data_IF_878204233490
#
_entry.id   IF_878204233490
#
_cell.length_a   1.000
_cell.length_b   1.000
_cell.length_c   1.000
_cell.angle_alpha   90.00
_cell.angle_beta   90.00
_cell.angle_gamma   90.00
#
_symmetry.space_group_name_H-M   'P 1'
#
loop_
_entity.id
_entity.type
_entity.pdbx_description
1 polymer ?
#
# COMPACT_ATOMS: atom_id res chain seq x y z
N UNK A 1 27.08 10.69 9.74
CA UNK A 1 26.42 11.18 8.78
C UNK A 1 25.89 10.37 8.11
N UNK A 2 24.68 9.19 7.96
CA UNK A 2 24.69 8.43 7.08
C UNK A 2 23.93 9.22 5.43
N UNK A 3 25.00 8.40 4.85
CA UNK A 3 24.08 9.25 3.35
C UNK A 3 22.98 8.53 2.69
N UNK A 4 21.93 9.29 2.83
CA UNK A 4 20.76 8.82 2.29
C UNK A 4 20.97 7.54 0.43
N UNK A 5 19.96 6.91 0.64
CA UNK A 5 19.83 5.93 0.06
C UNK A 5 19.63 6.27 -1.79
N UNK A 6 19.23 7.45 -1.93
CA UNK A 6 19.78 7.70 -2.99
C UNK A 6 20.65 8.43 -3.75
N UNK A 7 21.57 9.12 -2.72
CA UNK A 7 22.95 9.52 -2.96
C UNK A 7 24.25 8.83 -3.54
N UNK A 8 23.83 7.69 -4.02
CA UNK A 8 24.57 6.69 -4.44
C UNK A 8 24.06 6.49 -5.97
N UNK A 9 23.58 7.37 -7.02
CA UNK A 9 23.91 6.93 -8.46
C UNK A 9 25.38 6.38 -8.91
N UNK A 10 25.68 5.34 -8.00
CA UNK A 10 26.40 4.76 -8.71
C UNK A 10 25.57 3.83 -10.09
N UNK A 11 26.11 4.29 -10.90
CA UNK A 11 26.23 3.32 -11.95
C UNK A 11 26.29 1.54 -11.84
N UNK A 12 25.37 1.40 -11.45
CA UNK A 12 25.19 -0.02 -10.95
C UNK A 12 23.67 -0.55 -11.13
N UNK A 13 23.49 -1.97 -11.84
CA UNK A 13 22.79 -2.59 -12.35
C UNK A 13 22.16 -2.93 -11.04
N UNK A 14 20.82 -2.79 -10.44
CA UNK A 14 20.26 -3.36 -10.06
C UNK A 14 19.09 -4.43 -9.83
N UNK A 15 18.66 -5.82 -9.47
CA UNK A 15 17.99 -6.71 -9.43
C UNK A 15 16.54 -6.55 -9.20
N UNK A 16 15.54 -6.53 -10.10
CA UNK A 16 14.14 -6.32 -9.53
C UNK A 16 13.43 -7.96 -9.77
N UNK A 17 12.61 -8.40 -8.86
CA UNK A 17 11.39 -9.33 -9.26
C UNK A 17 10.22 -8.12 -9.10
N UNK A 18 10.10 -8.26 -10.22
CA UNK A 18 8.13 -7.83 -10.18
C UNK A 18 7.08 -8.71 -10.89
N UNK A 19 6.14 -8.40 -10.68
CA UNK A 19 4.76 -8.89 -11.75
C UNK A 19 4.73 -8.73 -12.87
N UNK A 20 5.31 -9.73 -13.93
CA UNK A 20 4.82 -9.44 -15.54
C UNK A 20 3.89 -8.69 -15.89
N UNK A 21 3.59 -7.58 -16.78
CA UNK A 21 2.29 -7.32 -17.09
C UNK A 21 1.36 -8.44 -17.91
N UNK A 22 -0.07 -7.93 -17.90
CA UNK A 22 -0.91 -9.57 -18.81
C UNK A 22 -0.32 -9.70 -19.94
N UNK A 23 -0.60 -10.89 -20.39
CA UNK A 23 0.58 -11.76 -21.35
C UNK A 23 -0.34 -10.58 -22.40
N UNK A 24 -1.51 -10.46 -22.58
CA UNK A 24 -2.28 -10.19 -23.79
C UNK A 24 -1.76 -9.08 -24.54
N UNK A 25 -0.55 -8.27 -24.00
CA UNK A 25 0.30 -7.24 -24.80
C UNK A 25 1.60 -8.45 -25.40
N UNK A 26 1.38 -8.43 -26.74
CA UNK A 26 1.94 -8.96 -27.70
C UNK A 26 3.07 -9.15 -27.62
N UNK A 27 3.86 -9.89 -27.84
CA UNK A 27 5.21 -10.01 -27.92
C UNK A 27 5.91 -9.00 -27.89
N UNK A 28 5.75 -8.04 -28.57
CA UNK A 28 6.91 -6.45 -28.62
C UNK A 28 6.74 -5.61 -27.38
N UNK A 29 5.42 -6.32 -26.29
CA UNK A 29 5.28 -5.46 -24.90
C UNK A 29 6.20 -6.37 -24.27
N UNK A 30 6.60 -7.25 -24.10
CA UNK A 30 7.39 -8.18 -23.28
C UNK A 30 8.83 -7.87 -23.33
N UNK A 31 9.14 -7.24 -24.38
CA UNK A 31 10.76 -6.28 -24.76
C UNK A 31 10.81 -5.65 -24.17
N UNK A 32 9.40 -4.74 -24.33
CA UNK A 32 9.48 -3.03 -23.88
C UNK A 32 9.44 -2.85 -22.29
N UNK A 33 9.86 -4.11 -21.61
CA UNK A 33 9.92 -3.24 -19.96
C UNK A 33 8.53 -3.36 -19.16
N UNK A 34 8.79 -3.42 -17.86
CA UNK A 34 7.64 -3.15 -16.94
C UNK A 34 7.51 -1.46 -17.82
N UNK A 35 6.07 -1.53 -18.27
CA UNK A 35 5.80 0.15 -18.31
C UNK A 35 5.61 0.85 -17.16
N UNK A 36 6.23 0.89 -16.39
CA UNK A 36 6.05 1.33 -14.86
C UNK A 36 6.64 2.55 -14.32
N UNK A 37 6.22 3.43 -13.60
CA UNK A 37 6.31 4.65 -12.76
C UNK A 37 6.90 4.51 -11.53
N UNK A 38 7.78 4.83 -11.02
CA UNK A 38 8.84 4.65 -9.87
C UNK A 38 8.52 6.03 -8.80
N UNK A 39 7.44 5.95 -8.27
CA UNK A 39 6.88 6.88 -7.29
C UNK A 39 7.32 7.14 -5.64
N UNK A 40 7.78 8.47 -5.55
CA UNK A 40 8.21 8.64 -4.09
C UNK A 40 6.82 9.46 -3.31
N UNK A 41 6.50 8.06 -2.78
CA UNK A 41 4.67 8.57 -1.51
C UNK A 41 5.54 8.73 0.01
N UNK A 42 4.67 9.05 1.09
CA UNK A 42 4.42 8.60 2.38
C UNK A 42 3.93 7.23 2.74
N UNK A 43 4.91 6.58 3.33
CA UNK A 43 4.63 5.04 4.07
C UNK A 43 3.41 5.90 4.81
N UNK A 44 2.20 4.46 4.78
CA UNK A 44 1.21 5.26 4.98
C UNK A 44 1.37 4.82 6.98
N UNK A 45 2.05 4.55 7.62
CA UNK A 45 1.95 4.48 8.99
C UNK A 45 2.96 5.17 9.21
N UNK A 46 4.56 5.41 9.04
CA UNK A 46 5.28 6.45 9.58
C UNK A 46 5.24 7.79 9.09
N UNK A 47 4.49 7.87 7.65
CA UNK A 47 4.82 9.14 6.92
C UNK A 47 6.19 9.22 6.10
N UNK A 48 6.99 8.31 6.40
CA UNK A 48 8.42 8.22 5.88
C UNK A 48 8.47 8.11 4.58
N UNK A 49 9.40 8.89 3.48
CA UNK A 49 9.63 8.92 2.17
C UNK A 49 9.73 6.81 1.58
N UNK A 50 8.70 6.41 0.71
CA UNK A 50 8.95 5.13 0.74
C UNK A 50 8.58 5.37 -0.94
N UNK A 51 9.60 4.40 -1.38
CA UNK A 51 9.84 4.06 -3.10
C UNK A 51 7.92 2.97 -3.48
N UNK A 52 7.20 3.13 -4.88
CA UNK A 52 6.18 2.45 -5.32
C UNK A 52 6.80 2.54 -6.86
N UNK A 53 6.11 1.35 -7.40
CA UNK A 53 6.02 1.20 -8.79
C UNK A 53 4.67 0.86 -8.88
N UNK A 54 3.95 1.91 -9.85
CA UNK A 54 2.73 2.52 -10.59
C UNK A 54 2.64 1.35 -11.76
N UNK A 55 2.59 0.47 -12.11
CA UNK A 55 2.26 -0.38 -13.45
C UNK A 55 1.22 -0.39 -13.87
N UNK A 56 0.96 0.12 -15.39
CA UNK A 56 -0.15 0.31 -16.02
C UNK A 56 -0.19 -1.16 -16.88
N UNK A 57 -1.44 -1.73 -17.11
CA UNK A 57 -1.28 -2.62 -17.91
C UNK A 57 -2.88 -2.26 -19.04
N UNK A 58 -2.97 -3.56 -19.48
CA UNK A 58 -4.66 -3.18 -20.40
C UNK A 58 -6.22 -3.57 -19.12
N UNK A 59 -5.72 -4.47 -17.95
CA UNK A 59 -6.86 -4.69 -17.06
C UNK A 59 -6.61 -3.40 -15.87
N UNK A 60 -5.72 -2.72 -15.74
CA UNK A 60 -5.53 -1.24 -14.86
C UNK A 60 -4.38 -0.78 -14.72
N UNK A 61 -4.61 0.12 -13.81
CA UNK A 61 -2.86 0.62 -12.89
C UNK A 61 -2.99 -0.28 -11.88
N UNK A 62 -2.02 -0.91 -11.47
CA UNK A 62 -1.40 -1.71 -10.01
C UNK A 62 -0.71 -0.92 -9.47
N UNK A 63 -0.75 -0.54 -7.81
CA UNK A 63 0.36 -0.24 -7.14
C UNK A 63 0.85 -1.50 -6.55
N UNK A 64 2.76 -0.89 -7.04
CA UNK A 64 3.45 -2.09 -5.90
C UNK A 64 4.18 -1.40 -5.01
N UNK A 65 4.38 -1.78 -3.98
CA UNK A 65 5.77 -1.79 -2.69
C UNK A 65 6.51 -2.16 -3.63
N UNK A 66 7.81 -1.41 -2.79
CA UNK A 66 9.11 -2.28 -3.20
C UNK A 66 9.66 -2.25 -2.06
N UNK A 67 10.31 -4.25 -1.92
CA UNK A 67 10.82 -4.35 -0.94
C UNK A 67 12.19 -4.58 -1.04
N UNK A 68 13.59 -4.21 -0.22
CA UNK A 68 14.50 -4.30 -0.32
C UNK A 68 15.27 -5.81 0.37
N UNK A 69 15.97 -6.37 -0.13
CA UNK A 69 16.73 -7.09 0.40
C UNK A 69 18.46 -7.51 0.33
N UNK A 70 19.09 -7.65 1.55
CA UNK A 70 20.68 -7.61 0.86
C UNK A 70 20.76 -8.25 2.03
N UNK A 71 21.78 -9.52 1.67
CA UNK A 71 22.65 -10.40 2.53
C UNK A 71 23.79 -10.08 2.35
N UNK A 72 24.52 -10.13 3.55
CA UNK A 72 26.14 -9.49 3.45
C UNK A 72 26.95 -10.43 2.53
N UNK A 73 27.87 -10.46 2.02
CA UNK A 73 29.16 -11.06 0.93
C UNK A 73 28.28 -11.37 -0.57
N UNK A 74 27.19 -11.28 -1.01
CA UNK A 74 26.63 -11.21 -1.90
C UNK A 74 27.03 -10.64 -2.82
N UNK A 75 26.76 -11.03 -4.21
CA UNK A 75 26.94 -10.11 -5.46
C UNK A 75 26.25 -11.09 -6.86
N UNK A 76 25.56 -10.54 -7.75
CA UNK A 76 24.98 -10.68 -8.82
C UNK A 76 25.48 -11.11 -10.05
N UNK A 77 25.92 -12.33 -10.76
CA UNK A 77 26.46 -12.34 -12.10
C UNK A 77 25.12 -12.00 -12.86
N UNK A 78 25.18 -11.02 -13.99
CA UNK A 78 24.23 -10.33 -14.61
C UNK A 78 25.21 -10.47 -16.51
N UNK A 79 24.56 -11.75 -16.95
CA UNK A 79 25.27 -11.93 -18.31
C UNK A 79 27.16 -11.86 -18.09
N UNK A 80 27.33 -11.18 -19.13
CA UNK A 80 28.84 -10.72 -18.81
C UNK A 80 29.46 -9.81 -17.61
N UNK A 81 28.82 -9.07 -16.99
CA UNK A 81 29.21 -8.08 -15.44
C UNK A 81 28.76 -8.93 -14.90
N UNK A 82 29.69 -8.42 -13.15
CA UNK A 82 29.49 -8.11 -12.00
C UNK A 82 28.62 -7.52 -11.24
N UNK A 83 27.70 -7.29 -10.74
CA UNK A 83 26.95 -6.78 -10.04
C UNK A 83 26.88 -6.62 -8.16
N UNK A 84 28.32 -5.76 -7.91
CA UNK A 84 29.16 -5.64 -6.71
C UNK A 84 28.17 -6.01 -5.52
N UNK A 85 26.71 -5.25 -5.92
CA UNK A 85 25.84 -4.89 -4.28
C UNK A 85 24.96 -5.78 -4.35
N UNK A 86 24.68 -6.61 -4.70
CA UNK A 86 24.22 -8.12 -4.51
C UNK A 86 22.51 -8.00 -3.93
N UNK A 87 22.28 -6.54 -3.69
CA UNK A 87 20.69 -6.74 -3.09
C UNK A 87 19.91 -7.05 -4.22
N UNK A 88 18.78 -7.83 -3.52
CA UNK A 88 17.56 -8.23 -4.60
C UNK A 88 15.87 -7.05 -4.03
N UNK A 89 15.76 -6.40 -4.91
CA UNK A 89 14.38 -5.29 -4.96
C UNK A 89 13.04 -6.53 -5.12
N UNK A 90 11.87 -6.44 -4.30
CA UNK A 90 10.60 -7.10 -5.01
C UNK A 90 9.74 -6.17 -5.06
N UNK A 91 8.81 -5.98 -5.86
CA UNK A 91 7.67 -5.60 -6.37
C UNK A 91 6.52 -6.05 -6.06
N UNK A 92 5.58 -5.88 -5.04
CA UNK A 92 4.04 -7.02 -4.43
C UNK A 92 2.97 -5.65 -4.26
N UNK A 93 2.03 -6.45 -5.02
CA UNK A 93 0.82 -5.23 -5.41
C UNK A 93 0.41 -4.99 -3.66
N UNK A 94 0.29 -3.85 -3.23
CA UNK A 94 -0.36 -3.50 -2.40
C UNK A 94 -1.98 -2.74 -2.39
N UNK A 95 -2.78 -2.93 -1.18
CA UNK A 95 -3.98 -2.07 -1.72
C UNK A 95 -3.94 -0.42 -1.78
N UNK A 96 -4.20 0.36 -2.67
CA UNK A 96 -4.58 1.71 -2.30
C UNK A 96 -4.80 2.21 -1.38
N UNK A 97 -5.61 1.68 -0.66
CA UNK A 97 -6.74 2.26 0.12
C UNK A 97 -5.36 2.69 1.27
N UNK A 98 -4.63 1.72 1.68
CA UNK A 98 -3.42 2.34 2.80
C UNK A 98 -3.04 3.31 2.29
N UNK A 99 -2.44 3.37 1.36
CA UNK A 99 -1.95 4.39 1.02
C UNK A 99 -2.48 6.10 1.12
N UNK A 100 -3.72 5.66 0.84
CA UNK A 100 -4.89 7.06 0.75
C UNK A 100 -5.03 7.32 1.59
N UNK A 101 -5.24 5.88 2.92
CA UNK A 101 -6.37 6.57 4.04
C UNK A 101 -5.61 8.01 5.20
N UNK A 102 -4.05 7.52 5.56
CA UNK A 102 -4.25 9.33 5.78
C UNK A 102 -3.89 10.58 4.94
N UNK A 103 -3.94 10.10 3.89
CA UNK A 103 -4.16 11.73 2.63
C UNK A 103 -5.38 11.74 2.97
N UNK A 104 -6.23 11.56 3.17
CA UNK A 104 -7.86 11.63 3.13
C UNK A 104 -8.23 11.92 4.77
N UNK A 105 -7.59 11.25 5.49
CA UNK A 105 -7.66 11.47 7.16
C UNK A 105 -7.08 13.06 7.25
N UNK A 106 -5.57 13.54 6.48
CA UNK A 106 -5.32 14.94 6.73
C UNK A 106 -6.46 15.64 6.28
N UNK A 107 -6.74 15.71 5.03
CA UNK A 107 -7.75 16.22 4.00
C UNK A 107 -9.45 16.84 4.88
N UNK A 108 -9.34 15.70 5.39
CA UNK A 108 -11.11 15.76 5.63
C UNK A 108 -11.57 17.17 6.76
N UNK A 109 -10.34 17.69 7.04
CA UNK A 109 -10.71 18.58 7.92
C UNK A 109 -11.78 18.64 9.36
N UNK A 110 -11.43 17.51 9.86
CA UNK A 110 -12.16 16.90 11.20
C UNK A 110 -11.55 17.76 12.13
N UNK A 111 -12.57 17.97 12.80
CA UNK A 111 -12.83 19.00 13.86
C UNK A 111 -13.68 18.41 15.17
N UNK A 112 -12.99 18.35 16.51
CA UNK A 112 -13.82 17.59 17.36
C UNK A 112 -14.78 16.12 17.24
N UNK A 113 -16.20 16.58 17.20
CA UNK A 113 -17.09 15.69 17.40
C UNK A 113 -17.67 15.94 15.22
N UNK A 114 -17.13 16.59 14.56
CA UNK A 114 -17.81 17.30 13.32
C UNK A 114 -17.43 15.53 12.58
N UNK A 115 -18.13 15.44 11.42
CA UNK A 115 -17.72 14.61 10.46
C UNK A 115 -17.15 14.76 9.68
N UNK A 116 -16.45 16.01 9.57
CA UNK A 116 -15.39 16.04 8.63
C UNK A 116 -16.13 16.84 7.54
N UNK A 117 -15.33 17.22 6.58
CA UNK A 117 -15.89 18.33 4.92
C UNK A 117 -16.22 17.18 4.07
N UNK A 118 -16.51 17.27 3.06
CA UNK A 118 -16.71 17.05 1.81
C UNK A 118 -15.43 17.50 1.04
N UNK A 119 -14.61 17.15 0.13
CA UNK A 119 -13.43 17.67 -0.54
C UNK A 119 -13.35 17.28 -1.97
N UNK A 120 -13.00 17.98 -3.24
CA UNK A 120 -12.88 17.58 -4.12
C UNK A 120 -11.24 16.39 -4.32
N UNK A 121 -11.46 15.66 -4.93
CA UNK A 121 -10.20 14.50 -5.26
C UNK A 121 -8.72 15.23 -5.58
N UNK A 122 -8.91 15.78 -6.84
CA UNK A 122 -7.82 16.76 -7.03
C UNK A 122 -6.85 17.58 -6.12
N UNK A 123 -8.20 18.06 -4.79
CA UNK A 123 -7.29 18.45 -4.33
C UNK A 123 -7.00 18.06 -2.28
N UNK A 124 -7.48 16.90 -2.76
CA UNK A 124 -7.60 15.84 -1.65
C UNK A 124 -5.60 15.25 -1.76
N UNK A 125 -5.61 15.11 -3.30
CA UNK A 125 -4.23 13.88 -3.81
C UNK A 125 -3.35 15.03 -4.14
N UNK A 126 -3.40 16.29 -3.58
CA UNK A 126 -2.51 17.39 -3.99
C UNK A 126 -1.38 17.38 -2.71
N UNK A 127 -0.17 16.76 -2.54
CA UNK A 127 0.49 16.95 -1.99
C UNK A 127 1.83 17.66 -1.73
N UNK A 128 2.10 18.67 -0.74
CA UNK A 128 3.29 19.43 -1.27
C UNK A 128 4.48 18.37 -1.22
N UNK A 129 5.72 18.22 -1.85
CA UNK A 129 6.51 17.61 -1.99
C UNK A 129 6.57 16.53 -2.24
N UNK A 130 5.36 15.80 -2.48
CA UNK A 130 5.26 14.40 -3.29
C UNK A 130 3.97 14.50 -4.34
N UNK A 131 4.71 15.01 -5.50
CA UNK A 131 3.96 14.80 -6.64
C UNK A 131 3.38 13.55 -7.01
N UNK A 132 3.85 12.42 -6.53
CA UNK A 132 3.93 10.97 -6.81
C UNK A 132 2.18 11.20 -6.70
N UNK A 133 1.84 11.55 -5.48
CA UNK A 133 0.22 11.13 -5.81
C UNK A 133 -0.78 11.86 -6.58
N UNK A 134 -0.50 12.69 -7.29
CA UNK A 134 -1.01 12.71 -8.90
C UNK A 134 -1.49 11.68 -9.38
N UNK A 135 -0.11 10.66 -9.90
CA UNK A 135 -0.39 9.75 -10.97
C UNK A 135 -1.24 8.87 -10.32
N UNK A 136 -2.15 8.65 -8.55
CA UNK A 136 -3.26 8.05 -8.16
C UNK A 136 -4.31 8.49 -8.19
N UNK A 137 -4.61 9.40 -9.18
CA UNK A 137 -5.90 9.72 -9.79
C UNK A 137 -7.29 9.17 -9.89
N UNK A 138 -6.93 8.55 -10.76
CA UNK A 138 -7.97 7.24 -11.49
C UNK A 138 -8.01 6.16 -10.08
N UNK A 139 -6.90 5.36 -9.81
CA UNK A 139 -7.02 4.19 -8.65
C UNK A 139 -7.96 5.14 -7.59
N UNK A 140 -7.43 6.54 -6.53
CA UNK A 140 -8.28 6.73 -5.68
C UNK A 140 -9.67 6.78 -5.90
N UNK A 141 -9.97 7.26 -7.27
CA UNK A 141 -11.44 7.57 -7.77
C UNK A 141 -12.35 6.06 -7.61
N UNK A 142 -11.69 5.40 -7.88
CA UNK A 142 -12.60 3.46 -7.86
C UNK A 142 -12.13 3.20 -6.31
N UNK A 143 -11.08 3.32 -5.70
CA UNK A 143 -10.89 2.21 -4.23
C UNK A 143 -11.46 3.00 -3.09
N UNK A 144 -11.13 4.78 -3.15
CA UNK A 144 -11.76 5.01 -1.83
C UNK A 144 -13.22 4.97 -1.55
N UNK A 145 -14.33 4.26 -2.71
CA UNK A 145 -15.48 4.60 -2.49
C UNK A 145 -15.68 3.22 -1.29
N UNK A 146 -14.97 2.82 -1.00
CA UNK A 146 -14.84 1.86 -0.08
C UNK A 146 -15.04 2.13 1.30
N UNK A 147 -14.27 3.56 1.36
CA UNK A 147 -14.26 4.28 2.59
C UNK A 147 -14.77 5.34 2.99
N UNK A 148 -15.01 6.09 2.03
CA UNK A 148 -15.47 7.56 1.52
C UNK A 148 -16.81 7.47 1.70
N UNK A 149 -17.70 8.60 1.68
CA UNK A 149 -18.88 8.70 1.26
C UNK A 149 -18.84 9.57 0.24
N UNK A 150 -19.22 9.98 -1.00
CA UNK A 150 -19.64 10.32 -2.41
C UNK A 150 -20.50 11.42 -2.46
N UNK A 151 -20.17 12.34 -3.10
CA UNK A 151 -21.22 13.16 -3.10
C UNK A 151 -20.74 13.82 -4.94
N UNK A 152 -21.55 13.58 -6.06
CA UNK A 152 -21.34 14.16 -7.61
C UNK A 152 -22.06 15.37 -7.25
N UNK A 153 -21.83 16.59 -7.96
CA UNK A 153 -21.79 17.79 -8.22
C UNK A 153 -21.46 17.74 -9.61
N UNK A 154 -22.46 18.15 -10.31
CA UNK A 154 -22.09 18.29 -12.15
C UNK A 154 -21.01 16.96 -12.56
N UNK A 155 -20.12 17.40 -13.28
CA UNK A 155 -19.08 16.81 -13.38
C UNK A 155 -17.66 16.75 -11.83
N UNK A 156 -17.85 16.54 -10.82
CA UNK A 156 -17.25 16.60 -9.82
C UNK A 156 -17.13 16.11 -9.11
N UNK A 157 -16.66 15.39 -8.39
CA UNK A 157 -16.82 13.95 -7.06
C UNK A 157 -16.27 14.76 -6.01
N UNK A 158 -16.99 14.68 -5.13
CA UNK A 158 -16.43 14.96 -3.43
C UNK A 158 -16.42 14.25 -2.80
N UNK A 159 -15.50 13.95 -2.03
CA UNK A 159 -14.84 12.74 -1.13
C UNK A 159 -15.21 13.29 0.34
N UNK A 160 -15.61 12.36 1.13
CA UNK A 160 -15.13 12.67 2.68
C UNK A 160 -14.97 11.58 3.16
N UNK A 161 -14.24 11.16 4.12
CA UNK A 161 -13.75 9.58 5.02
C UNK A 161 -14.69 9.30 5.84
N UNK A 162 -15.12 8.27 5.77
CA UNK A 162 -16.00 7.74 7.18
C UNK A 162 -15.89 6.65 8.06
N UNK A 163 -15.63 6.54 9.19
CA UNK A 163 -14.97 6.04 10.16
C UNK A 163 -15.68 4.94 10.16
N UNK A 164 -17.21 4.25 10.12
CA UNK A 164 -17.60 3.01 9.87
C UNK A 164 -17.29 2.70 9.12
N UNK A 165 -17.10 3.31 7.56
CA UNK A 165 -16.71 2.24 6.39
C UNK A 165 -15.03 2.10 6.83
N UNK A 166 -14.56 3.07 6.94
CA UNK A 166 -12.89 2.46 7.52
C UNK A 166 -12.83 1.10 8.35
N UNK A 167 -13.43 1.56 9.23
CA UNK A 167 -13.45 0.21 9.95
C UNK A 167 -13.97 -1.25 9.10
N UNK A 168 -14.88 -1.24 9.21
CA UNK A 168 -15.91 -2.36 7.97
C UNK A 168 -14.48 -2.59 7.11
N UNK A 169 -13.98 -2.09 6.49
CA UNK A 169 -12.52 -2.33 5.30
C UNK A 169 -11.26 -2.99 6.04
N UNK A 170 -11.40 -2.45 7.06
CA UNK A 170 -10.14 -2.65 7.85
C UNK A 170 -10.36 -4.77 8.28
N UNK A 171 -12.05 -4.95 8.94
CA UNK A 171 -12.29 -5.97 9.04
C UNK A 171 -12.18 -6.93 8.30
N UNK A 172 -12.16 -6.78 7.07
CA UNK A 172 -12.59 -7.33 5.70
C UNK A 172 -11.18 -7.51 5.51
N UNK A 173 -10.35 -6.89 5.39
CA UNK A 173 -8.76 -6.68 5.36
C UNK A 173 -8.51 -8.30 6.35
N UNK A 174 -8.44 -7.58 7.65
CA UNK A 174 -7.86 -8.90 9.11
C UNK A 174 -8.34 -10.37 8.35
N UNK A 175 -9.42 -10.32 7.92
CA UNK A 175 -10.43 -11.28 7.57
C UNK A 175 -9.89 -12.77 6.39
N UNK A 176 -9.11 -11.47 5.14
CA UNK A 176 -9.06 -12.03 4.00
C UNK A 176 -7.51 -12.15 4.55
N UNK A 177 -7.02 -11.64 5.37
CA UNK A 177 -5.53 -12.25 6.05
C UNK A 177 -5.64 -13.02 6.58
N UNK A 178 -6.42 -13.82 7.65
CA UNK A 178 -6.20 -14.90 8.00
C UNK A 178 -6.52 -15.93 7.10
N UNK A 179 -7.30 -16.03 6.42
CA UNK A 179 -7.79 -16.52 5.60
C UNK A 179 -6.71 -16.84 4.84
N UNK A 180 -5.61 -15.86 3.89
CA UNK A 180 -4.50 -16.20 3.52
C UNK A 180 -3.22 -17.04 4.18
N UNK A 181 -3.10 -16.35 5.20
CA UNK A 181 -2.15 -17.08 6.49
C UNK A 181 -2.45 -18.72 6.59
N UNK A 182 -3.44 -19.17 6.84
CA UNK A 182 -4.34 -20.34 6.75
C UNK A 182 -4.19 -21.21 5.43
N UNK A 183 -3.71 -20.72 4.76
CA UNK A 183 -3.37 -20.91 3.12
C UNK A 183 -1.78 -21.40 3.25
N UNK A 184 -1.24 -20.67 3.63
CA UNK A 184 0.44 -20.46 3.41
C UNK A 184 1.11 -21.84 4.19
N UNK A 185 0.84 -22.09 5.12
CA UNK A 185 0.98 -23.03 6.44
C UNK A 185 0.65 -23.86 6.77
N UNK A 186 0.66 -25.12 6.56
CA UNK A 186 -0.28 -26.05 7.69
C UNK A 186 -0.18 -25.93 9.14
N UNK A 187 0.82 -25.45 9.73
CA UNK A 187 1.17 -25.12 10.66
C UNK A 187 -0.55 -24.07 11.32
N UNK A 188 0.23 -22.97 10.73
CA UNK A 188 -1.41 -21.71 10.42
C UNK A 188 -2.92 -22.76 11.01
N UNK A 189 -3.14 -23.71 10.27
CA UNK A 189 -4.82 -24.14 10.61
C UNK A 189 -4.90 -24.89 11.80
N UNK A 190 -3.71 -24.89 12.22
CA UNK A 190 -3.95 -26.11 13.26
C UNK A 190 -3.49 -24.88 14.36
N UNK A 191 -3.39 -23.61 14.32
CA UNK A 191 -3.13 -22.38 15.74
C UNK A 191 -4.52 -22.15 15.66
N UNK A 192 -4.90 -21.63 17.32
CA UNK A 192 -5.74 -20.97 17.93
C UNK A 192 -5.85 -19.44 17.11
N UNK A 193 -7.48 -19.68 16.92
CA UNK A 193 -8.03 -18.65 16.02
C UNK A 193 -7.61 -16.72 16.78
N UNK A 194 -7.28 -17.02 18.05
CA UNK A 194 -6.85 -16.31 18.91
C UNK A 194 -5.82 -15.59 18.20
N UNK A 195 -5.00 -16.57 18.24
CA UNK A 195 -3.47 -16.48 17.86
C UNK A 195 -3.34 -15.59 16.43
N UNK A 196 -3.60 -16.28 15.42
CA UNK A 196 -4.36 -16.03 14.13
C UNK A 196 -4.54 -15.09 13.59
N UNK A 197 -5.19 -14.35 14.50
CA UNK A 197 -6.38 -13.14 14.75
C UNK A 197 -5.47 -11.89 14.99
N UNK A 198 -4.65 -12.08 16.22
CA UNK A 198 -3.21 -11.21 16.71
C UNK A 198 -2.53 -11.04 15.49
N UNK A 199 -1.83 -12.09 14.76
CA UNK A 199 -0.63 -11.47 14.23
C UNK A 199 -1.09 -11.26 12.56
N UNK A 200 -2.36 -12.08 12.31
CA UNK A 200 -3.32 -10.54 11.29
C UNK A 200 -3.25 -9.43 11.58
N UNK A 201 -3.67 -8.80 12.85
CA UNK A 201 -4.00 -7.42 12.98
C UNK A 201 -2.35 -6.98 13.43
N UNK A 202 -1.24 -7.87 13.93
CA UNK A 202 -0.23 -6.84 13.85
C UNK A 202 0.57 -6.79 12.67
N UNK A 203 0.25 -7.80 11.71
CA UNK A 203 0.78 -7.69 10.14
C UNK A 203 0.03 -6.37 8.94
N UNK A 204 -1.64 -6.16 9.63
CA UNK A 204 -1.99 -4.85 8.97
C UNK A 204 -1.68 -3.63 9.62
N UNK A 205 -1.20 -3.67 11.20
CA UNK A 205 -0.65 -2.92 11.65
C UNK A 205 0.38 -1.97 11.59
N UNK A 206 1.51 -2.62 10.58
CA UNK A 206 2.15 -2.07 9.54
C UNK A 206 1.84 -1.04 9.05
N UNK A 207 1.07 -1.19 8.58
CA UNK A 207 -0.30 -0.42 7.19
C UNK A 207 -0.62 1.12 7.52
N UNK A 208 -1.20 0.96 9.28
CA UNK A 208 -2.19 1.91 9.97
C UNK A 208 -1.71 2.28 10.42
N UNK A 209 -1.88 3.56 11.03
CA UNK A 209 -1.87 4.31 12.19
C UNK A 209 -2.23 3.54 13.33
N UNK A 210 -1.44 3.81 14.47
CA UNK A 210 -1.86 2.96 16.05
C UNK A 210 -3.77 3.86 16.43
N UNK A 211 -3.54 5.04 16.42
CA UNK A 211 -4.73 5.95 16.63
C UNK A 211 -5.26 6.41 15.12
N UNK A 212 -6.68 6.69 14.94
CA UNK A 212 -7.41 6.05 16.10
C UNK A 212 -8.27 4.61 15.08
N UNK A 213 -7.11 4.19 14.10
CA UNK A 213 -7.63 3.28 13.50
C UNK A 213 -7.79 1.85 14.06
N UNK A 214 -6.19 1.40 14.19
CA UNK A 214 -5.27 0.14 14.96
C UNK A 214 -6.48 -0.13 16.13
N UNK A 215 -6.08 0.77 17.52
CA UNK A 215 -6.99 0.99 18.40
C UNK A 215 -8.36 0.67 18.45
N UNK A 216 -9.38 1.48 17.14
CA UNK A 216 -10.68 0.98 17.43
C UNK A 216 -10.69 -0.33 16.65
N UNK A 217 -10.06 -0.62 15.88
CA UNK A 217 -10.08 -1.91 15.10
C UNK A 217 -9.74 -3.00 16.07
N UNK A 218 -8.47 -3.27 16.84
CA UNK A 218 -8.95 -3.44 18.08
C UNK A 218 -9.29 -3.99 19.29
N UNK A 219 -10.54 -2.62 19.71
CA UNK A 219 -11.28 -2.97 20.54
C UNK A 219 -12.57 -3.46 20.18
N UNK A 220 -13.04 -3.49 18.98
CA UNK A 220 -14.13 -3.92 17.96
C UNK A 220 -14.15 -5.67 17.69
N UNK A 221 -12.79 -5.95 17.72
CA UNK A 221 -12.53 -7.07 17.69
C UNK A 221 -12.52 -7.96 18.96
N UNK A 222 -11.92 -7.23 20.01
CA UNK A 222 -11.99 -7.62 21.78
C UNK A 222 -13.38 -7.77 22.04
N UNK A 223 -14.93 -7.01 21.42
CA UNK A 223 -16.15 -7.15 21.72
C UNK A 223 -16.61 -8.25 20.79
N UNK A 224 -16.40 -8.72 19.74
CA UNK A 224 -16.76 -9.51 18.79
C UNK A 224 -16.16 -11.21 19.46
N UNK A 225 -14.70 -10.98 19.74
CA UNK A 225 -14.34 -12.47 20.16
C UNK A 225 -14.43 -12.50 21.36
N UNK A 226 -14.64 -11.83 22.36
CA UNK A 226 -14.50 -11.88 23.94
C UNK A 226 -13.12 -12.35 24.40
N UNK A 227 -11.94 -11.64 23.93
CA UNK A 227 -10.69 -12.20 24.30
C UNK A 227 -9.78 -10.86 24.26
N UNK A 228 -9.03 -10.66 25.00
CA UNK A 228 -7.83 -9.73 24.33
C UNK A 228 -6.90 -9.53 23.52
N UNK A 229 -7.08 -9.09 22.36
CA UNK A 229 -5.83 -8.74 21.44
C UNK A 229 -4.76 -7.60 22.12
#
# INVERSE_FOLDING_TARGET
>A
MEKEWWEGVGDGSRLLIAHAPSPTAGAAAAAAGINGCLLSLRHPKSGNATNYLLSNDNEGSVLQELHWFKQSYTSWFLGDYVSRDGSLYTATPVDPVFILLPIFEEARMKKRNDLGKFRQLDEIIFINDYPGYQHLMFIAENCMRVVCEIKEIGSSMFFRLNDSMVLAWLYCKVFQLKKALCSLDNNYAAQDEKYTLAEAVSILGEYVKDEPWLMLLRDHLKYLFKFKL
#
